data_IF_923402564598
#
_entry.id   IF_923402564598
#
_cell.length_a   1.000
_cell.length_b   1.000
_cell.length_c   1.000
_cell.angle_alpha   90.00
_cell.angle_beta   90.00
_cell.angle_gamma   90.00
#
_symmetry.space_group_name_H-M   'P 1'
#
loop_
_entity.id
_entity.type
_entity.pdbx_description
1 polymer ?
#
# COMPACT_ATOMS: atom_id res chain seq x y z
N UNK A 1 2.88 -7.89 14.34
CA UNK A 1 3.12 -6.64 14.71
C UNK A 1 4.54 -6.32 14.34
N UNK A 2 5.67 -6.31 15.24
CA UNK A 2 7.34 -6.69 15.56
C UNK A 2 8.23 -6.03 14.40
N UNK A 3 7.33 -7.28 13.34
CA UNK A 3 7.98 -7.45 12.05
C UNK A 3 8.08 -5.88 11.40
N UNK A 4 6.94 -5.76 11.37
CA UNK A 4 5.91 -4.28 10.99
C UNK A 4 7.08 -2.83 11.09
N UNK A 5 6.94 -3.23 12.34
CA UNK A 5 7.58 -2.08 13.52
C UNK A 5 9.45 -2.03 12.93
N UNK A 6 9.94 -3.47 13.06
CA UNK A 6 11.31 -3.42 12.45
C UNK A 6 11.35 -3.34 11.21
N UNK A 7 10.61 -3.56 9.95
CA UNK A 7 10.44 -3.46 8.77
C UNK A 7 10.98 -1.24 8.19
N UNK A 8 10.01 -0.85 9.78
CA UNK A 8 9.83 0.50 9.24
C UNK A 8 11.31 1.41 10.05
N UNK A 9 12.44 0.65 10.84
CA UNK A 9 13.44 0.92 11.31
C UNK A 9 13.95 2.27 10.71
N UNK A 10 14.35 2.42 9.67
CA UNK A 10 14.94 3.83 9.17
C UNK A 10 14.41 4.86 9.24
N UNK A 11 13.23 4.88 9.46
CA UNK A 11 11.96 6.20 9.67
C UNK A 11 11.74 6.17 11.51
N UNK A 12 11.86 5.28 12.26
CA UNK A 12 11.46 5.15 13.40
C UNK A 12 12.48 6.24 14.30
N UNK A 13 11.86 7.01 15.02
CA UNK A 13 12.49 8.41 15.88
C UNK A 13 12.47 7.50 17.15
N UNK A 14 13.22 7.95 18.46
CA UNK A 14 13.10 7.62 19.64
C UNK A 14 12.11 7.38 20.04
N UNK A 15 10.93 8.99 20.15
CA UNK A 15 9.70 9.13 19.91
C UNK A 15 8.72 8.34 19.69
N UNK A 16 8.64 7.61 18.48
CA UNK A 16 7.99 6.84 17.84
C UNK A 16 8.17 5.44 18.63
N UNK A 17 9.11 5.35 19.64
CA UNK A 17 9.53 3.80 19.77
C UNK A 17 8.77 4.05 21.24
N UNK A 18 8.84 5.44 21.73
CA UNK A 18 8.31 5.27 23.03
C UNK A 18 6.96 5.15 23.01
N UNK A 19 6.12 6.06 22.44
CA UNK A 19 4.75 5.88 21.72
C UNK A 19 4.34 4.93 21.75
N UNK A 20 5.31 4.08 20.49
CA UNK A 20 4.99 2.58 20.65
C UNK A 20 4.62 1.69 21.76
N UNK A 21 5.15 1.79 23.15
CA UNK A 21 5.76 0.87 23.82
C UNK A 21 4.73 1.29 24.90
N UNK A 22 4.79 2.33 25.33
CA UNK A 22 2.59 2.92 26.05
C UNK A 22 1.51 2.90 25.37
N UNK A 23 1.58 2.83 24.00
CA UNK A 23 0.44 2.19 23.22
C UNK A 23 -0.02 0.58 23.30
N UNK A 24 1.45 0.05 23.11
CA UNK A 24 1.36 -1.44 23.38
C UNK A 24 0.97 -2.13 24.77
N UNK A 25 1.44 -1.64 25.76
CA UNK A 25 0.94 -1.73 27.17
C UNK A 25 2.06 -2.25 27.97
N UNK A 26 3.11 -1.85 27.02
CA UNK A 26 4.37 -2.47 27.63
C UNK A 26 5.35 -1.95 28.42
N UNK A 27 5.13 -1.77 29.06
CA UNK A 27 5.77 -0.83 30.39
C UNK A 27 7.38 -1.03 30.71
N UNK A 28 7.55 -2.83 30.62
CA UNK A 28 8.83 -3.27 30.76
C UNK A 28 9.89 -2.57 30.10
N UNK A 29 11.13 -1.44 30.98
CA UNK A 29 11.66 -0.92 30.19
C UNK A 29 12.94 -2.07 29.68
N UNK A 30 13.08 -3.27 29.65
CA UNK A 30 13.87 -3.96 28.98
C UNK A 30 13.43 -4.02 27.73
N UNK A 31 12.13 -4.03 27.29
CA UNK A 31 11.87 -4.03 26.28
C UNK A 31 11.88 -2.73 25.22
N UNK A 32 11.70 -1.72 25.83
CA UNK A 32 11.96 -0.19 24.86
C UNK A 32 13.67 -0.49 24.54
N UNK A 33 14.48 -0.75 25.93
CA UNK A 33 15.92 -1.01 25.62
C UNK A 33 16.31 -1.79 24.14
N UNK A 34 15.64 -3.16 24.46
CA UNK A 34 16.04 -3.89 22.96
C UNK A 34 15.33 -3.87 22.01
N UNK A 35 14.32 -3.32 21.75
CA UNK A 35 13.40 -2.17 20.74
C UNK A 35 14.12 -1.11 19.87
N UNK A 36 14.77 -0.44 20.88
CA UNK A 36 16.04 0.70 20.76
C UNK A 36 17.26 0.29 19.66
N UNK A 37 17.36 -0.98 20.18
CA UNK A 37 18.94 -1.78 20.46
C UNK A 37 18.95 -2.14 18.72
N UNK A 38 17.30 -3.06 18.79
CA UNK A 38 16.99 -3.64 17.74
C UNK A 38 17.05 -1.77 16.37
N UNK A 39 16.13 -1.18 16.39
CA UNK A 39 15.84 -0.35 15.12
C UNK A 39 17.59 -0.33 15.18
N UNK A 40 18.25 0.40 16.05
CA UNK A 40 19.98 1.14 15.96
C UNK A 40 20.47 0.44 14.44
N UNK A 41 20.04 -0.94 14.86
CA UNK A 41 21.19 -2.07 14.18
C UNK A 41 20.67 -2.21 13.23
N UNK A 42 18.90 -1.62 12.63
CA UNK A 42 18.24 -1.93 11.23
C UNK A 42 18.31 -0.22 10.51
N UNK A 43 18.72 0.71 11.16
CA UNK A 43 18.65 1.71 10.79
C UNK A 43 19.35 2.06 8.97
N UNK A 44 20.74 1.41 8.86
CA UNK A 44 21.43 1.34 8.12
C UNK A 44 20.57 0.90 6.48
N UNK A 45 19.29 0.08 6.90
CA UNK A 45 18.77 -0.55 5.96
C UNK A 45 18.12 0.61 4.92
N UNK A 46 17.97 0.47 3.59
CA UNK A 46 16.95 1.19 2.80
C UNK A 46 15.97 1.64 3.57
N UNK A 47 15.79 2.89 3.05
CA UNK A 47 14.42 2.67 3.92
C UNK A 47 13.46 1.98 2.61
N UNK A 48 11.86 1.18 3.75
CA UNK A 48 11.32 0.60 2.60
C UNK A 48 10.43 0.98 1.62
N UNK A 49 10.65 0.43 0.60
CA UNK A 49 9.81 1.05 -0.84
C UNK A 49 8.37 0.59 -0.72
N UNK A 50 8.41 1.13 0.30
CA UNK A 50 6.39 0.63 0.51
C UNK A 50 5.50 1.22 -0.04
N UNK A 51 4.57 0.38 -0.59
CA UNK A 51 3.48 0.87 -1.04
C UNK A 51 2.47 1.96 -0.08
N UNK A 52 1.68 2.99 0.05
CA UNK A 52 1.03 4.07 0.74
C UNK A 52 -0.26 3.80 -0.25
N UNK A 53 -1.29 2.83 0.48
CA UNK A 53 -2.56 3.02 0.47
C UNK A 53 -3.34 4.49 1.35
N UNK A 54 -4.28 5.05 0.51
CA UNK A 54 -5.21 6.21 1.51
C UNK A 54 -6.30 5.48 1.21
N UNK A 55 -7.04 6.13 2.78
CA UNK A 55 -8.45 5.60 2.82
C UNK A 55 -8.69 7.02 2.81
N UNK A 56 -9.40 7.81 2.10
CA UNK A 56 -9.98 8.60 2.08
C UNK A 56 -11.49 9.02 2.56
N UNK A 57 -12.20 10.10 3.30
CA UNK A 57 -13.29 10.40 3.24
C UNK A 57 -14.01 10.63 2.10
N UNK A 58 -15.36 10.86 2.06
CA UNK A 58 -16.06 10.61 0.81
C UNK A 58 -15.70 12.55 0.32
N UNK A 59 -15.90 13.43 0.87
CA UNK A 59 -16.04 14.49 0.13
C UNK A 59 -14.14 14.93 -0.33
N UNK A 60 -13.20 14.04 0.40
CA UNK A 60 -11.44 14.30 0.00
C UNK A 60 -11.04 13.55 -1.04
N UNK A 61 -11.74 12.30 -1.40
CA UNK A 61 -12.03 11.47 -2.94
C UNK A 61 -11.63 12.34 -4.07
N UNK A 62 -12.17 13.44 -4.40
CA UNK A 62 -12.15 14.43 -5.69
C UNK A 62 -10.78 14.89 -5.60
N UNK A 63 -9.75 15.13 -4.85
CA UNK A 63 -8.51 15.78 -4.87
C UNK A 63 -7.92 14.63 -5.21
N UNK A 64 -6.47 15.00 -5.81
CA UNK A 64 -5.45 14.40 -6.73
C UNK A 64 -4.42 14.34 -5.79
N UNK A 65 -4.70 13.32 -4.68
CA UNK A 65 -3.35 13.28 -3.46
C UNK A 65 -2.34 12.80 -4.10
N UNK A 66 -2.02 12.06 -4.91
CA UNK A 66 -0.97 10.94 -5.33
C UNK A 66 -0.45 11.90 -5.96
N UNK A 67 -0.53 13.38 -6.82
CA UNK A 67 0.10 14.26 -7.47
C UNK A 67 0.68 14.99 -6.89
N UNK A 68 0.51 15.49 -5.39
CA UNK A 68 1.24 15.96 -4.11
C UNK A 68 2.88 15.92 -4.39
N UNK A 69 3.60 16.61 -4.33
CA UNK A 69 4.96 16.36 -4.38
C UNK A 69 6.00 15.83 -3.23
N UNK A 70 5.23 15.28 -2.28
CA UNK A 70 5.57 14.17 -1.69
C UNK A 70 4.94 12.95 -1.92
N UNK A 71 4.03 13.02 -2.36
CA UNK A 71 3.90 11.05 -2.58
C UNK A 71 3.62 11.09 -4.28
N UNK A 72 3.93 12.14 -5.19
CA UNK A 72 3.93 11.71 -6.50
C UNK A 72 5.05 10.75 -6.77
N UNK A 73 6.60 10.80 -6.31
CA UNK A 73 7.42 9.96 -6.38
C UNK A 73 6.90 8.13 -5.63
N UNK A 74 6.04 8.12 -5.10
CA UNK A 74 5.99 6.94 -4.02
C UNK A 74 4.57 6.21 -4.87
N UNK A 75 4.72 4.79 -4.65
CA UNK A 75 3.54 3.98 -4.75
C UNK A 75 2.21 4.26 -4.48
N UNK A 76 1.23 4.61 -4.96
CA UNK A 76 0.25 4.59 -4.19
C UNK A 76 -1.21 4.26 -4.54
N UNK A 77 -2.14 3.89 -3.66
CA UNK A 77 -3.66 3.29 -4.23
C UNK A 77 -4.40 3.61 -3.48
N UNK A 78 -5.81 3.68 -3.38
CA UNK A 78 -6.56 3.58 -2.67
C UNK A 78 -7.72 2.75 -2.65
N UNK A 79 -8.17 2.72 -1.45
CA UNK A 79 -8.69 1.66 -0.57
C UNK A 79 -10.40 2.33 0.13
N UNK A 80 -11.58 1.90 0.12
CA UNK A 80 -12.36 2.41 0.42
C UNK A 80 -12.56 2.68 1.88
N UNK A 81 -12.20 1.46 2.98
CA UNK A 81 -11.71 1.67 3.87
C UNK A 81 -10.71 0.53 4.25
N UNK A 82 -10.31 0.70 5.80
CA UNK A 82 -9.60 -0.32 6.30
C UNK A 82 -9.62 -1.89 6.70
N UNK A 83 -10.71 -2.16 6.21
CA UNK A 83 -12.02 -3.26 6.22
C UNK A 83 -11.77 -4.28 4.62
N UNK A 84 -11.61 -3.09 4.01
CA UNK A 84 -11.52 -3.70 2.40
C UNK A 84 -9.59 -3.84 2.58
N UNK A 85 -9.45 -3.21 2.97
CA UNK A 85 -7.74 -3.51 2.64
C UNK A 85 -7.46 -5.14 3.93
N UNK A 86 -7.87 -5.09 4.54
CA UNK A 86 -7.77 -6.34 5.73
C UNK A 86 -8.20 -7.74 4.72
N UNK A 87 -9.17 -7.22 4.03
CA UNK A 87 -10.10 -8.10 3.63
C UNK A 87 -9.18 -8.98 2.43
N UNK A 88 -8.83 -7.82 1.60
CA UNK A 88 -6.97 -8.35 0.50
C UNK A 88 -6.09 -8.65 0.97
N UNK A 89 -5.76 -8.51 2.48
CA UNK A 89 -4.83 -8.99 3.00
C UNK A 89 -4.75 -10.70 3.32
N UNK A 90 -6.13 -10.59 3.88
CA UNK A 90 -6.77 -12.35 4.28
C UNK A 90 -7.25 -12.57 3.07
N UNK A 91 -7.56 -12.79 1.74
CA UNK A 91 -7.54 -13.38 1.04
C UNK A 91 -6.41 -13.74 -0.13
N UNK A 92 -5.24 -13.01 -0.09
CA UNK A 92 -4.12 -13.52 -0.35
C UNK A 92 -3.36 -14.68 0.84
N UNK A 93 -3.89 -14.67 1.73
CA UNK A 93 -2.94 -15.54 2.79
C UNK A 93 -4.02 -17.05 2.40
N UNK A 94 -5.51 -16.77 2.59
CA UNK A 94 -6.21 -18.22 2.44
C UNK A 94 -6.46 -18.68 1.01
N UNK A 95 -6.25 -18.03 -0.18
CA UNK A 95 -6.23 -18.47 -1.50
C UNK A 95 -4.81 -17.99 -2.37
N UNK A 96 -3.78 -18.68 -2.12
CA UNK A 96 -2.65 -18.43 -3.03
C UNK A 96 -2.89 -18.20 -4.68
N UNK A 97 -3.64 -18.84 -5.52
CA UNK A 97 -4.10 -18.36 -6.64
C UNK A 97 -4.81 -17.47 -6.77
N UNK A 98 -5.54 -16.43 -5.95
CA UNK A 98 -6.19 -15.37 -6.39
C UNK A 98 -5.17 -14.19 -7.31
N UNK A 99 -5.83 -13.34 -7.88
CA UNK A 99 -5.80 -12.39 -8.79
C UNK A 99 -4.88 -11.49 -8.00
N UNK A 100 -4.57 -11.16 -6.85
CA UNK A 100 -3.68 -10.31 -5.58
C UNK A 100 -2.27 -11.26 -5.69
N UNK A 101 -2.48 -12.10 -5.60
CA UNK A 101 -1.37 -13.32 -5.30
C UNK A 101 -0.84 -13.84 -6.69
N UNK A 102 -1.17 -14.01 -7.91
CA UNK A 102 -0.81 -14.21 -9.15
C UNK A 102 -0.62 -13.16 -9.97
N UNK A 103 -1.71 -12.64 -10.06
CA UNK A 103 -1.20 -11.20 -10.75
C UNK A 103 -2.87 -11.87 -12.03
N UNK A 104 -2.37 -10.89 -13.17
CA UNK A 104 -3.60 -10.80 -13.94
C UNK A 104 -2.81 -11.29 -15.48
N UNK A 105 -3.22 -12.26 -16.01
CA UNK A 105 -2.68 -12.95 -17.36
C UNK A 105 -3.50 -11.66 -18.70
N UNK A 106 -2.59 -10.57 -19.05
CA UNK A 106 -3.11 -10.35 -20.25
C UNK A 106 -3.89 -10.70 -21.46
N UNK A 107 -3.36 -11.68 -21.66
CA UNK A 107 -3.98 -13.06 -22.61
C UNK A 107 -5.71 -13.40 -22.41
N UNK A 108 -5.62 -13.14 -20.81
CA UNK A 108 -6.89 -13.85 -20.98
C UNK A 108 -8.10 -13.26 -19.89
N UNK A 109 -7.85 -11.55 -20.90
CA UNK A 109 -8.97 -10.64 -20.38
C UNK A 109 -9.85 -10.04 -21.28
N UNK A 110 -11.19 -9.72 -20.98
CA UNK A 110 -12.14 -9.08 -22.10
C UNK A 110 -11.88 -7.61 -21.97
N UNK A 111 -11.91 -7.12 -22.53
CA UNK A 111 -12.26 -5.31 -23.24
C UNK A 111 -13.08 -4.65 -23.68
N UNK A 112 -14.07 -3.80 -23.26
CA UNK A 112 -15.21 -3.32 -23.56
C UNK A 112 -14.72 -1.96 -24.53
N UNK A 113 -14.26 -1.17 -25.53
CA UNK A 113 -14.25 -0.35 -26.38
C UNK A 113 -15.47 0.00 -26.98
N UNK A 114 -15.59 1.47 -26.74
CA UNK A 114 -16.22 2.16 -27.18
C UNK A 114 -18.00 1.46 -27.21
N UNK A 115 -18.23 1.36 -26.02
CA UNK A 115 -19.60 0.63 -25.75
C UNK A 115 -21.12 1.39 -26.14
N UNK A 116 -20.98 2.96 -26.52
CA UNK A 116 -21.33 3.81 -26.83
C UNK A 116 -21.47 4.38 -28.33
N UNK A 117 -20.44 3.68 -29.02
CA UNK A 117 -19.82 4.83 -30.13
C UNK A 117 -19.47 5.95 -30.21
N UNK A 118 -19.92 6.46 -29.46
CA UNK A 118 -19.40 8.06 -29.32
C UNK A 118 -18.36 8.75 -28.86
N UNK A 119 -17.20 7.57 -29.07
CA UNK A 119 -15.28 7.71 -29.30
C UNK A 119 -14.81 7.40 -30.54
N UNK A 120 -15.17 7.68 -31.78
CA UNK A 120 -14.65 6.76 -32.64
C UNK A 120 -12.93 7.10 -32.97
N UNK A 121 -12.55 8.15 -32.78
CA UNK A 121 -11.09 8.59 -32.73
C UNK A 121 -10.29 7.48 -32.13
N UNK A 122 -11.12 7.42 -30.34
CA UNK A 122 -10.28 6.46 -29.37
C UNK A 122 -10.58 4.74 -29.66
N UNK A 123 -11.42 4.91 -30.63
CA UNK A 123 -11.80 3.31 -31.04
C UNK A 123 -10.57 2.73 -31.98
N UNK A 124 -11.17 3.71 -33.00
CA UNK A 124 -9.74 3.65 -33.77
C UNK A 124 -8.24 3.74 -33.04
N UNK A 125 -8.16 4.42 -32.30
CA UNK A 125 -6.77 4.26 -31.98
C UNK A 125 -6.47 3.14 -31.01
N UNK A 126 -7.26 2.13 -30.72
CA UNK A 126 -7.17 1.36 -29.63
C UNK A 126 -7.50 0.04 -30.31
N UNK A 127 -8.05 0.07 -31.26
CA UNK A 127 -8.63 -1.51 -31.74
C UNK A 127 -7.52 -2.11 -32.05
N UNK A 128 -6.44 -2.00 -32.61
CA UNK A 128 -5.80 -2.61 -32.83
C UNK A 128 -4.59 -3.28 -31.84
N UNK A 129 -5.00 -2.73 -30.42
CA UNK A 129 -3.92 -3.40 -28.98
C UNK A 129 -4.30 -3.88 -28.92
N UNK A 130 -5.85 -5.00 -28.81
CA UNK A 130 -6.52 -5.44 -28.38
C UNK A 130 -7.51 -6.42 -29.61
N UNK A 131 -6.87 -7.20 -30.25
CA UNK A 131 -7.34 -7.69 -31.60
C UNK A 131 -5.70 -8.97 -32.17
#
# INVERSE_FOLDING_TARGET
>A
MLKVVLSAAPLLSLADLQTLSEGACLHNGDFLKLLQKSVCELRERQEPHGHTVLVLDKYLQKLPWENISCLKPRSVTRMPSLQAVLGHSHLRQVDPDCVLSRGIDPQRVYFVLNPDGNLPETEKRFRDWFT
#
